data_IF_243533354598
#
_entry.id   IF_243533354598
#
_cell.length_a   1.000
_cell.length_b   1.000
_cell.length_c   1.000
_cell.angle_alpha   90.00
_cell.angle_beta   90.00
_cell.angle_gamma   90.00
#
_symmetry.space_group_name_H-M   'P 1'
#
loop_
_entity.id
_entity.type
_entity.pdbx_description
1 polymer ?
#
# COMPACT_ATOMS: atom_id res chain seq x y z
N UNK A 1 -4.89 -32.38 17.31
CA UNK A 1 -4.26 -30.69 17.49
C UNK A 1 -5.07 -29.92 18.74
N UNK A 2 -4.37 -29.33 19.38
CA UNK A 2 -4.74 -28.57 20.72
C UNK A 2 -5.37 -27.32 20.08
N UNK A 3 -6.50 -26.90 21.04
CA UNK A 3 -7.38 -25.79 20.44
C UNK A 3 -6.14 -24.51 20.35
N UNK A 4 -5.37 -24.64 21.11
CA UNK A 4 -4.73 -23.19 21.01
C UNK A 4 -3.82 -23.28 19.80
N UNK A 5 -3.42 -24.04 18.87
CA UNK A 5 -2.92 -24.17 17.84
C UNK A 5 -3.39 -23.41 16.80
N UNK A 6 -5.13 -24.05 16.71
CA UNK A 6 -6.09 -23.75 15.56
C UNK A 6 -6.35 -21.82 15.90
N UNK A 7 -6.16 -21.68 17.09
CA UNK A 7 -6.54 -19.84 17.55
C UNK A 7 -4.90 -19.44 16.70
N UNK A 8 -4.12 -20.03 16.70
CA UNK A 8 -2.57 -19.17 15.91
C UNK A 8 -3.02 -19.07 14.82
N UNK A 9 -3.07 -20.10 14.06
CA UNK A 9 -3.27 -20.55 12.27
C UNK A 9 -4.15 -19.28 12.42
N UNK A 10 -5.60 -18.90 12.86
CA UNK A 10 -6.36 -18.03 12.68
C UNK A 10 -6.18 -16.65 12.88
N UNK A 11 -5.35 -16.33 13.50
CA UNK A 11 -4.89 -14.59 13.80
C UNK A 11 -4.00 -14.33 13.16
N UNK A 12 -3.18 -15.29 12.73
CA UNK A 12 -1.51 -15.30 11.71
C UNK A 12 -2.34 -15.06 10.20
N UNK A 13 -3.41 -16.39 10.02
CA UNK A 13 -4.40 -15.64 8.73
C UNK A 13 -5.10 -14.43 8.47
N UNK A 14 -5.62 -13.91 9.44
CA UNK A 14 -6.38 -12.59 9.57
C UNK A 14 -5.34 -11.53 9.56
N UNK A 15 -4.26 -11.76 9.96
CA UNK A 15 -2.95 -10.58 10.31
C UNK A 15 -2.58 -10.42 9.20
N UNK A 16 -2.17 -11.65 7.73
CA UNK A 16 -1.70 -11.96 6.50
C UNK A 16 -2.50 -11.23 5.63
N UNK A 17 -4.13 -11.25 5.70
CA UNK A 17 -4.86 -10.79 4.73
C UNK A 17 -5.02 -9.71 5.34
N UNK A 18 -4.80 -9.17 6.26
CA UNK A 18 -4.91 -7.32 7.07
C UNK A 18 -3.91 -6.76 6.29
N UNK A 19 -2.65 -7.07 6.36
CA UNK A 19 -1.48 -6.56 6.05
C UNK A 19 -1.49 -6.79 4.73
N UNK A 20 -2.13 -7.33 4.07
CA UNK A 20 -2.60 -7.92 2.38
C UNK A 20 -2.96 -6.38 1.66
N UNK A 21 -3.91 -6.23 2.78
CA UNK A 21 -4.98 -5.06 2.18
C UNK A 21 -4.49 -4.08 2.65
N UNK A 22 -3.83 -3.31 3.70
CA UNK A 22 -3.16 -2.53 3.37
C UNK A 22 -1.75 -1.85 2.81
N UNK A 23 -1.13 -2.93 1.93
CA UNK A 23 -0.41 -3.09 1.06
C UNK A 23 -1.30 -2.53 -0.26
N UNK A 24 -2.49 -3.34 -0.62
CA UNK A 24 -3.34 -3.34 -1.47
C UNK A 24 -3.58 -1.37 -1.53
N UNK A 25 -3.78 -1.09 -0.38
CA UNK A 25 -4.19 0.58 -0.50
C UNK A 25 -3.24 1.14 -0.74
N UNK A 26 -2.18 1.45 0.23
CA UNK A 26 -1.26 2.16 0.39
C UNK A 26 -0.40 1.93 -1.24
N UNK A 27 0.06 2.75 -2.39
CA UNK A 27 0.74 3.12 -3.14
C UNK A 27 1.98 2.88 -3.18
N UNK A 28 2.81 1.87 -2.05
CA UNK A 28 3.95 2.03 -1.72
C UNK A 28 4.82 1.93 -2.63
N UNK A 29 4.87 1.30 -4.09
CA UNK A 29 5.43 0.92 -5.32
C UNK A 29 5.78 2.33 -5.78
N UNK A 30 4.26 2.94 -6.03
CA UNK A 30 4.53 4.18 -7.29
C UNK A 30 5.23 5.26 -6.16
N UNK A 31 5.22 5.36 -5.11
CA UNK A 31 5.94 5.98 -4.17
C UNK A 31 7.35 6.14 -3.54
N UNK A 32 7.77 4.79 -4.06
CA UNK A 32 9.47 4.38 -4.04
C UNK A 32 9.83 5.09 -5.48
N UNK A 33 8.95 4.46 -6.58
CA UNK A 33 9.61 4.65 -7.87
C UNK A 33 9.46 6.46 -7.95
N UNK A 34 8.48 7.23 -7.27
CA UNK A 34 8.91 8.82 -7.16
C UNK A 34 10.00 9.27 -6.48
N UNK A 35 10.66 8.27 -5.60
CA UNK A 35 11.41 9.09 -4.89
C UNK A 35 12.93 8.78 -5.52
N UNK A 36 12.75 7.41 -6.24
CA UNK A 36 13.84 7.53 -7.13
C UNK A 36 13.84 8.10 -8.41
N UNK A 37 12.81 9.07 -9.25
CA UNK A 37 12.85 9.69 -9.45
C UNK A 37 13.32 11.34 -9.34
N UNK A 38 13.58 11.40 -8.25
CA UNK A 38 13.55 12.60 -7.49
C UNK A 38 12.38 13.48 -7.69
N UNK A 39 11.09 12.60 -7.10
CA UNK A 39 9.53 13.51 -7.45
C UNK A 39 9.53 12.86 -5.79
N UNK A 40 9.58 14.53 -5.08
CA UNK A 40 9.14 14.90 -3.44
C UNK A 40 7.48 14.48 -3.47
N UNK A 41 7.15 13.46 -3.54
CA UNK A 41 5.51 12.61 -2.76
C UNK A 41 5.51 12.16 -1.74
N UNK A 42 4.61 12.59 -0.95
CA UNK A 42 4.24 12.03 0.65
C UNK A 42 3.31 10.64 0.29
N UNK A 43 3.57 9.66 0.89
CA UNK A 43 2.56 8.56 0.98
C UNK A 43 1.43 8.55 1.02
N UNK A 44 0.71 9.61 2.12
CA UNK A 44 -0.01 10.06 2.20
C UNK A 44 -0.98 11.44 1.30
N UNK A 45 0.11 11.56 0.47
CA UNK A 45 -0.63 12.29 -0.72
C UNK A 45 -1.09 11.39 -1.85
N UNK A 46 -0.02 10.17 -2.05
CA UNK A 46 -1.01 8.82 -2.76
C UNK A 46 -2.05 8.96 -2.41
N UNK A 47 -2.00 8.01 -0.78
CA UNK A 47 -3.49 7.77 -0.48
C UNK A 47 -4.51 8.07 -0.73
N UNK A 48 -4.45 9.76 -0.48
CA UNK A 48 -5.97 10.82 -0.89
C UNK A 48 -6.09 10.89 -2.34
N UNK A 49 -5.26 10.80 -3.38
CA UNK A 49 -4.99 10.44 -4.18
C UNK A 49 -6.42 9.34 -5.06
N UNK A 50 -5.73 8.21 -4.42
CA UNK A 50 -6.98 7.17 -4.56
C UNK A 50 -8.12 6.99 -4.02
N UNK A 51 -7.88 7.98 -2.29
CA UNK A 51 -9.57 8.19 -1.77
C UNK A 51 -9.95 9.29 -2.96
N UNK A 52 -9.76 9.73 -3.40
CA UNK A 52 -10.18 11.09 -4.65
C UNK A 52 -10.67 10.37 -6.11
N UNK A 53 -10.60 8.86 -5.78
CA UNK A 53 -10.77 8.49 -7.31
C UNK A 53 -9.77 9.01 -8.66
N UNK A 54 -8.59 9.62 -8.38
CA UNK A 54 -7.58 9.78 -8.66
C UNK A 54 -6.25 8.83 -9.14
N UNK A 55 -6.25 8.20 -10.24
CA UNK A 55 -4.92 7.31 -10.20
C UNK A 55 -3.62 8.01 -9.98
N UNK A 56 -2.81 7.43 -9.40
CA UNK A 56 -1.85 8.44 -9.07
C UNK A 56 -0.75 7.91 -9.62
N UNK A 57 -0.69 7.18 -10.49
CA UNK A 57 0.01 6.28 -11.46
C UNK A 57 0.46 7.68 -12.47
N UNK A 58 -0.93 8.18 -12.97
CA UNK A 58 -0.82 9.16 -13.79
C UNK A 58 -0.11 10.72 -13.31
N UNK A 59 -0.65 10.84 -11.60
CA UNK A 59 0.65 11.61 -11.63
C UNK A 59 1.89 11.60 -11.62
N UNK A 60 2.61 10.85 -10.79
CA UNK A 60 3.75 10.07 -10.71
C UNK A 60 4.29 10.32 -12.35
N UNK A 61 3.81 9.82 -13.24
CA UNK A 61 4.42 10.00 -14.47
C UNK A 61 4.56 11.40 -15.40
N UNK A 62 3.59 12.03 -14.77
CA UNK A 62 3.85 13.21 -15.21
C UNK A 62 4.70 14.34 -14.84
N UNK A 63 5.00 14.04 -13.57
CA UNK A 63 6.45 14.75 -12.95
C UNK A 63 7.55 14.08 -13.41
N UNK A 64 7.47 12.76 -13.96
CA UNK A 64 8.96 12.28 -13.59
C UNK A 64 9.67 12.98 -15.60
N UNK A 65 8.88 13.99 -16.18
CA UNK A 65 8.87 14.76 -17.63
C UNK A 65 10.58 15.48 -17.71
#
# INVERSE_FOLDING_TARGET
MDQGFGVIILIAFAGLIGLWMLFYFIPVGLWFQAVLSGVKISLLQLVFMRWRKVPPSTIVNALIN
#
